data_IF_207905756868
#
_entry.id   IF_207905756868
#
_cell.length_a   1.000
_cell.length_b   1.000
_cell.length_c   1.000
_cell.angle_alpha   90.00
_cell.angle_beta   90.00
_cell.angle_gamma   90.00
#
_symmetry.space_group_name_H-M   'P 1'
#
loop_
_entity.id
_entity.type
_entity.pdbx_description
1 polymer ?
#
# COMPACT_ATOMS: atom_id res chain seq x y z
N UNK A 1 -20.69 -11.77 2.61
CA UNK A 1 -20.18 -10.34 2.05
C UNK A 1 -21.06 -9.65 1.57
N UNK A 2 -22.45 -10.09 1.30
CA UNK A 2 -23.31 -9.06 1.63
C UNK A 2 -23.83 -8.34 2.65
N UNK A 3 -23.75 -8.81 3.61
CA UNK A 3 -23.84 -7.98 5.36
C UNK A 3 -22.86 -6.97 5.14
N UNK A 4 -21.57 -7.55 5.34
CA UNK A 4 -20.70 -6.12 5.54
C UNK A 4 -20.45 -5.33 4.01
N UNK A 5 -21.10 -5.43 2.84
CA UNK A 5 -21.21 -4.73 1.77
C UNK A 5 -22.21 -3.43 2.42
N UNK A 6 -23.22 -3.86 2.62
CA UNK A 6 -24.67 -3.11 3.52
C UNK A 6 -24.23 -2.57 4.49
N UNK A 7 -23.28 -2.68 5.03
CA UNK A 7 -22.62 -2.04 6.01
C UNK A 7 -21.89 -1.13 5.83
N UNK A 8 -21.08 -1.25 4.96
CA UNK A 8 -20.30 -0.32 4.29
C UNK A 8 -20.96 0.29 3.64
N UNK A 9 -22.25 -0.03 2.91
CA UNK A 9 -23.15 1.26 2.41
C UNK A 9 -23.65 2.12 3.54
N UNK A 10 -24.20 1.70 4.33
CA UNK A 10 -24.60 2.13 5.64
C UNK A 10 -23.86 3.18 6.35
N UNK A 11 -22.45 3.06 6.54
CA UNK A 11 -21.67 3.80 7.15
C UNK A 11 -20.85 5.13 5.81
N UNK A 12 -21.10 4.79 4.54
CA UNK A 12 -21.19 5.54 3.75
C UNK A 12 -22.31 6.57 3.75
N UNK A 13 -23.57 6.20 4.29
CA UNK A 13 -24.71 7.05 4.10
C UNK A 13 -24.19 7.41 5.50
N UNK A 14 -24.12 7.65 6.18
CA UNK A 14 -23.92 8.62 7.89
C UNK A 14 -22.67 9.06 7.79
N UNK A 15 -21.04 8.82 7.10
CA UNK A 15 -20.03 9.76 7.21
C UNK A 15 -19.06 10.48 6.21
N UNK A 16 -21.05 10.05 4.41
CA UNK A 16 -20.03 10.33 3.86
C UNK A 16 -19.14 9.43 2.93
N UNK A 17 -18.12 10.07 1.84
CA UNK A 17 -17.36 9.34 1.23
C UNK A 17 -16.36 9.20 2.66
N UNK A 18 -15.12 8.20 1.94
CA UNK A 18 -14.06 7.49 2.90
C UNK A 18 -12.96 8.74 2.60
N UNK A 19 -11.75 8.88 3.73
CA UNK A 19 -10.80 10.04 3.09
C UNK A 19 -9.18 8.89 2.88
N UNK A 20 -9.56 7.76 3.24
CA UNK A 20 -8.22 7.01 2.81
C UNK A 20 -9.07 5.43 2.35
N UNK A 21 -8.14 5.19 1.84
CA UNK A 21 -7.98 3.51 0.79
C UNK A 21 -6.92 3.45 1.23
N UNK A 22 -6.54 1.77 2.12
CA UNK A 22 -5.28 1.07 2.42
C UNK A 22 -5.56 -0.18 1.73
N UNK A 23 -4.35 -0.99 0.89
CA UNK A 23 -4.44 -2.25 0.97
C UNK A 23 -2.91 -2.63 1.28
N UNK A 24 -2.80 -3.63 2.27
CA UNK A 24 -2.13 -4.30 3.28
C UNK A 24 -1.87 -6.15 2.66
N UNK A 25 -0.87 -6.03 2.12
CA UNK A 25 -0.51 -7.23 1.29
C UNK A 25 0.80 -8.27 2.51
N UNK A 26 0.57 -9.27 2.93
CA UNK A 26 0.74 -9.53 3.98
C UNK A 26 2.51 -10.23 3.20
N UNK A 27 3.76 -10.16 3.73
CA UNK A 27 5.37 -10.17 3.66
C UNK A 27 5.50 -11.48 3.93
N UNK A 28 5.65 -12.45 3.46
CA UNK A 28 6.08 -13.78 3.45
C UNK A 28 7.40 -13.72 4.02
N UNK A 29 8.38 -12.72 4.30
CA UNK A 29 9.58 -12.95 4.62
C UNK A 29 9.73 -12.29 5.87
N UNK A 30 8.67 -11.74 6.77
CA UNK A 30 8.39 -11.82 8.14
C UNK A 30 9.19 -13.12 8.58
N UNK A 31 9.81 -12.38 10.06
CA UNK A 31 10.55 -13.33 10.54
C UNK A 31 9.99 -14.68 11.25
N UNK A 32 8.46 -14.13 11.68
CA UNK A 32 8.11 -15.07 12.25
C UNK A 32 7.44 -16.04 11.36
N UNK A 33 6.88 -15.98 10.12
CA UNK A 33 7.13 -16.72 8.95
C UNK A 33 8.16 -17.87 8.52
N UNK A 34 9.19 -17.13 8.83
CA UNK A 34 10.48 -17.62 7.87
C UNK A 34 11.20 -18.48 9.10
N UNK A 35 10.91 -18.42 10.47
CA UNK A 35 11.49 -19.09 11.63
C UNK A 35 10.18 -20.99 11.03
N UNK A 36 8.77 -20.39 11.28
CA UNK A 36 8.23 -21.38 11.39
C UNK A 36 8.26 -22.39 9.89
N UNK A 37 8.57 -21.57 9.16
CA UNK A 37 8.90 -22.34 7.53
C UNK A 37 10.31 -23.58 7.37
N UNK A 38 11.40 -22.72 8.42
CA UNK A 38 12.61 -23.58 8.67
C UNK A 38 12.56 -24.66 9.67
N UNK A 39 11.64 -24.41 10.73
CA UNK A 39 11.22 -25.40 11.33
C UNK A 39 10.58 -26.35 11.19
N UNK A 40 10.10 -26.22 9.68
CA UNK A 40 9.01 -27.49 9.21
C UNK A 40 10.19 -28.06 8.42
N UNK A 41 11.21 -27.54 8.41
CA UNK A 41 12.30 -28.22 7.11
C UNK A 41 12.13 -28.16 5.55
N UNK A 42 10.97 -27.12 5.49
CA UNK A 42 10.62 -26.29 4.30
C UNK A 42 11.51 -24.67 4.16
N UNK A 43 11.60 -24.44 2.58
CA UNK A 43 11.85 -23.11 2.36
C UNK A 43 11.01 -22.29 1.83
N UNK A 44 9.48 -23.20 1.54
CA UNK A 44 8.71 -22.52 0.88
C UNK A 44 7.50 -22.17 2.15
N UNK A 45 7.28 -20.63 2.25
CA UNK A 45 6.40 -20.39 2.89
C UNK A 45 4.75 -21.01 2.33
N UNK A 46 4.45 -20.73 1.29
CA UNK A 46 3.25 -21.25 0.60
C UNK A 46 2.99 -22.92 1.87
N UNK A 47 3.83 -23.50 1.82
CA UNK A 47 3.93 -24.74 2.67
C UNK A 47 3.07 -24.72 4.12
N UNK A 48 3.49 -23.57 5.14
CA UNK A 48 2.60 -23.33 5.58
C UNK A 48 1.20 -22.28 6.09
N UNK A 49 0.28 -22.00 5.36
CA UNK A 49 -0.66 -21.42 5.02
C UNK A 49 -1.46 -20.62 6.22
N UNK A 50 -1.77 -21.47 7.09
CA UNK A 50 -1.93 -21.59 8.37
C UNK A 50 -1.03 -20.62 8.90
N UNK A 51 0.33 -20.65 9.39
CA UNK A 51 1.10 -19.85 9.80
C UNK A 51 0.97 -18.49 9.38
N UNK A 52 0.79 -18.36 7.81
CA UNK A 52 0.81 -16.73 7.10
C UNK A 52 -0.05 -16.17 7.23
N UNK A 53 -1.29 -16.74 7.63
CA UNK A 53 -2.99 -16.66 7.88
C UNK A 53 -2.80 -15.87 9.26
N UNK A 54 -2.31 -16.65 10.17
CA UNK A 54 -1.97 -16.25 12.15
C UNK A 54 -0.73 -14.90 11.83
N UNK A 55 -0.22 -14.56 11.26
CA UNK A 55 0.54 -13.90 11.30
C UNK A 55 0.41 -12.37 11.15
N UNK A 56 -0.34 -12.52 9.54
CA UNK A 56 -0.64 -11.77 8.92
C UNK A 56 -1.74 -10.73 9.22
N UNK A 57 -3.02 -11.94 10.20
CA UNK A 57 -4.05 -11.61 11.12
C UNK A 57 -3.20 -10.37 12.16
N UNK A 58 -2.57 -11.29 12.80
CA UNK A 58 -1.33 -10.70 14.25
C UNK A 58 -0.98 -9.16 13.70
N UNK A 59 -0.93 -9.04 12.52
CA UNK A 59 -0.38 -7.54 12.12
C UNK A 59 -1.47 -7.12 11.33
N UNK A 60 -2.37 -7.56 10.79
CA UNK A 60 -3.31 -6.68 10.51
C UNK A 60 -4.20 -5.65 11.74
N UNK A 61 -4.64 -6.89 12.57
CA UNK A 61 -5.00 -6.56 14.49
C UNK A 61 -3.83 -5.17 14.89
N UNK A 62 -2.28 -4.80 14.66
CA UNK A 62 -1.89 -4.56 15.02
C UNK A 62 -1.94 -3.34 14.19
N UNK A 63 -2.21 -3.13 12.84
CA UNK A 63 -2.07 -2.11 11.84
C UNK A 63 -3.85 -1.24 12.67
N UNK A 64 -4.32 -1.81 12.46
CA UNK A 64 -6.39 -1.41 12.78
C UNK A 64 -5.95 -0.68 14.32
N UNK A 65 -4.92 -1.22 15.39
CA UNK A 65 -5.04 -0.66 16.30
C UNK A 65 -4.15 1.02 16.05
N UNK A 66 -2.54 0.65 15.22
CA UNK A 66 -2.26 1.89 15.17
C UNK A 66 -3.38 3.27 14.84
N UNK A 67 -3.73 2.64 13.39
CA UNK A 67 -4.94 3.69 13.06
C UNK A 67 -5.95 4.09 13.67
N UNK A 68 -6.35 3.42 14.31
CA UNK A 68 -8.10 3.34 15.17
C UNK A 68 -7.74 4.33 16.89
N UNK A 69 -6.82 3.85 17.54
CA UNK A 69 -6.33 3.82 18.75
C UNK A 69 -5.14 4.68 18.84
N UNK A 70 -4.18 5.11 18.12
CA UNK A 70 -3.09 5.73 18.01
C UNK A 70 -2.88 6.70 16.60
N UNK A 71 -4.25 7.01 16.34
CA UNK A 71 -4.02 8.06 15.31
C UNK A 71 -3.29 8.34 14.01
N UNK A 72 -2.67 6.93 13.89
CA UNK A 72 -1.80 6.77 13.30
C UNK A 72 -1.58 7.68 11.88
N UNK A 73 -2.80 8.09 11.24
CA UNK A 73 -3.01 8.85 10.19
C UNK A 73 -4.30 9.85 10.60
N UNK A 74 -3.97 9.79 11.64
CA UNK A 74 -5.40 10.94 12.40
C UNK A 74 -6.17 10.36 13.14
N UNK A 75 -7.48 11.23 13.69
CA UNK A 75 -8.15 10.31 14.59
C UNK A 75 -9.50 9.61 13.61
N UNK A 76 -9.48 8.65 13.56
CA UNK A 76 -10.91 7.59 12.99
C UNK A 76 -12.14 7.91 14.00
N UNK A 77 -12.86 8.38 12.88
CA UNK A 77 -14.41 8.06 12.84
C UNK A 77 -15.28 6.72 12.85
N UNK A 78 -14.63 6.20 11.79
CA UNK A 78 -15.40 4.93 11.52
C UNK A 78 -14.09 3.92 10.41
N UNK A 79 -13.67 2.63 10.65
CA UNK A 79 -13.03 1.95 9.57
C UNK A 79 -14.07 0.67 9.07
N UNK A 80 -13.66 0.02 7.59
CA UNK A 80 -14.21 -0.79 7.16
C UNK A 80 -13.19 -1.56 6.79
N UNK A 81 -13.27 -3.16 6.95
CA UNK A 81 -11.77 -3.69 6.12
C UNK A 81 -12.47 -5.03 5.78
N UNK A 82 -11.53 -5.10 4.50
CA UNK A 82 -11.97 -6.97 4.22
C UNK A 82 -10.53 -7.89 3.80
N UNK A 83 -10.50 -8.77 4.11
CA UNK A 83 -9.65 -10.03 4.29
C UNK A 83 -9.55 -10.58 2.79
N UNK A 84 -9.15 -10.80 2.13
CA UNK A 84 -9.40 -11.00 0.70
C UNK A 84 -7.53 -12.25 0.87
N UNK A 85 -7.76 -13.71 0.12
CA UNK A 85 -6.97 -14.77 -0.23
C UNK A 85 -6.99 -14.81 -1.98
N UNK A 86 -6.29 -13.95 -2.51
CA UNK A 86 -6.37 -14.04 -3.99
C UNK A 86 -6.03 -15.15 -4.13
N UNK A 87 -6.64 -15.67 -5.38
CA UNK A 87 -6.14 -17.18 -5.96
C UNK A 87 -5.14 -17.51 -6.32
N UNK A 88 -3.87 -17.73 -5.31
CA UNK A 88 -2.58 -17.82 -5.68
C UNK A 88 -1.96 -16.85 -4.97
N UNK A 89 -2.13 -16.19 -3.74
CA UNK A 89 -1.44 -15.48 -3.03
C UNK A 89 -1.84 -14.79 -1.61
N UNK A 90 -0.66 -14.51 -0.84
CA UNK A 90 -0.70 -14.15 0.19
C UNK A 90 -1.74 -13.40 0.77
N UNK A 91 -2.34 -13.37 1.86
CA UNK A 91 -3.66 -12.78 2.60
C UNK A 91 -3.15 -10.85 2.42
N UNK A 92 -4.60 -10.55 1.92
CA UNK A 92 -4.16 -9.18 1.62
C UNK A 92 -5.70 -8.55 2.76
N UNK A 93 -5.52 -7.53 3.10
CA UNK A 93 -6.76 -6.35 3.93
C UNK A 93 -7.08 -5.12 2.45
N UNK A 94 -8.11 -4.87 2.42
CA UNK A 94 -8.66 -3.84 2.10
C UNK A 94 -8.93 -2.93 3.40
N UNK A 95 -8.65 -1.65 3.65
CA UNK A 95 -9.02 -1.14 4.88
C UNK A 95 -9.59 0.81 4.54
N UNK A 96 -10.68 0.83 4.40
CA UNK A 96 -11.50 2.51 4.57
C UNK A 96 -11.51 2.93 5.99
N UNK A 97 -10.59 4.03 5.73
CA UNK A 97 -11.19 5.10 6.71
C UNK A 97 -12.21 6.24 6.90
N UNK A 98 -12.42 6.41 7.65
CA UNK A 98 -13.48 8.35 8.16
C UNK A 98 -12.86 8.69 8.87
N UNK A 99 -11.61 10.00 8.51
CA UNK A 99 -11.53 10.56 9.85
C UNK A 99 -12.21 11.53 10.11
N UNK A 100 -12.08 12.16 11.31
CA UNK A 100 -12.44 12.91 12.09
C UNK A 100 -12.36 14.60 11.12
N UNK A 101 -13.19 15.27 11.51
CA UNK A 101 -13.16 16.56 10.68
C UNK A 101 -12.04 17.32 10.87
N UNK A 102 -11.61 17.67 12.05
CA UNK A 102 -10.32 18.29 12.08
C UNK A 102 -9.05 17.67 11.49
N UNK A 103 -8.99 16.15 11.76
CA UNK A 103 -7.90 15.31 10.78
C UNK A 103 -8.12 15.04 9.30
N UNK A 104 -8.91 15.25 8.58
CA UNK A 104 -8.76 15.55 7.27
C UNK A 104 -8.24 15.84 6.30
N UNK A 105 -7.80 15.48 5.33
CA UNK A 105 -7.14 15.82 4.36
C UNK A 105 -7.83 16.67 3.59
N UNK A 106 -8.01 17.87 3.37
CA UNK A 106 -8.58 18.87 2.83
C UNK A 106 -7.90 19.36 1.65
N UNK A 107 -6.55 19.65 1.22
CA UNK A 107 -5.61 20.52 0.69
C UNK A 107 -4.58 19.35 -0.11
N UNK A 108 -4.09 19.25 -1.36
CA UNK A 108 -2.96 18.61 -1.34
C UNK A 108 -1.87 19.09 -0.71
N UNK A 109 -1.69 20.12 0.13
CA UNK A 109 -0.48 20.01 1.16
C UNK A 109 -0.73 18.88 2.17
N UNK A 110 -2.24 18.54 2.54
CA UNK A 110 -2.21 17.91 3.80
C UNK A 110 -2.20 16.32 3.08
N UNK A 111 -2.99 16.17 2.01
CA UNK A 111 -2.30 14.70 1.49
C UNK A 111 -0.92 14.43 1.11
N UNK A 112 -0.19 15.13 0.49
CA UNK A 112 1.74 15.35 0.62
C UNK A 112 2.43 14.89 1.94
N UNK A 113 1.42 15.09 3.23
CA UNK A 113 1.83 14.94 4.77
C UNK A 113 1.81 13.38 4.56
N UNK A 114 0.60 12.51 4.15
CA UNK A 114 0.32 11.24 4.46
C UNK A 114 0.68 10.31 3.42
N UNK A 115 0.28 10.48 2.17
CA UNK A 115 0.93 9.82 1.08
C UNK A 115 1.76 10.53 -0.02
N UNK A 116 3.12 9.77 0.45
CA UNK A 116 4.12 9.77 -0.57
C UNK A 116 3.95 8.75 -2.20
N UNK A 117 4.55 9.39 -3.28
CA UNK A 117 4.68 8.46 -3.99
C UNK A 117 6.27 8.74 -4.78
N UNK A 118 7.22 8.81 -3.72
CA UNK A 118 8.58 9.03 -4.45
C UNK A 118 9.33 8.25 -3.67
N UNK A 119 10.85 7.84 -4.48
CA UNK A 119 11.67 7.29 -3.67
C UNK A 119 12.63 7.95 -3.13
N UNK A 120 12.56 7.65 -1.64
CA UNK A 120 13.13 8.50 -0.44
C UNK A 120 14.74 8.62 -1.15
N UNK A 121 15.46 9.58 -0.36
CA UNK A 121 16.90 9.57 -0.80
C UNK A 121 17.45 8.90 0.37
N UNK A 122 18.17 7.85 -0.92
CA UNK A 122 19.53 6.54 -0.03
C UNK A 122 20.40 7.17 1.04
N UNK A 123 20.46 8.60 1.38
CA UNK A 123 21.97 8.96 2.41
C UNK A 123 21.15 9.22 3.51
N UNK A 124 20.11 10.03 3.37
CA UNK A 124 19.06 10.64 4.85
C UNK A 124 17.72 9.87 4.97
N UNK A 125 17.63 8.89 3.84
CA UNK A 125 16.71 8.03 4.48
C UNK A 125 17.42 6.71 3.73
N UNK A 126 17.55 6.16 4.34
CA UNK A 126 18.26 4.74 4.14
C UNK A 126 17.08 3.80 4.29
N UNK A 127 16.40 4.01 5.55
CA UNK A 127 15.19 3.02 5.62
C UNK A 127 14.10 3.03 4.91
N UNK A 128 13.67 4.22 4.99
CA UNK A 128 12.83 4.17 3.68
C UNK A 128 12.94 4.37 2.49
N UNK A 129 14.08 4.45 1.83
CA UNK A 129 14.85 3.83 0.45
C UNK A 129 14.68 2.64 0.09
N UNK A 130 14.65 1.83 1.43
CA UNK A 130 14.68 0.10 1.24
C UNK A 130 13.81 -0.24 0.96
N UNK A 131 12.95 0.67 2.47
CA UNK A 131 11.04 -0.02 2.28
C UNK A 131 10.85 0.04 0.98
N UNK A 132 11.33 1.31 0.61
CA UNK A 132 10.55 1.35 -0.87
C UNK A 132 10.76 1.07 -1.98
N UNK A 133 12.41 1.00 -2.05
CA UNK A 133 12.71 -0.12 -3.26
C UNK A 133 12.29 -1.86 -2.91
N UNK A 134 11.68 -2.30 -2.00
CA UNK A 134 11.73 -3.51 -1.88
C UNK A 134 10.00 -4.13 -2.24
N UNK A 135 9.55 -2.93 -0.95
CA UNK A 135 7.73 -2.99 -1.49
C UNK A 135 7.02 -2.36 -2.20
N UNK A 136 7.54 -1.02 -2.89
CA UNK A 136 6.47 -0.14 -3.49
C UNK A 136 7.10 0.27 -4.94
N UNK A 137 7.69 -0.43 -5.06
CA UNK A 137 8.09 0.04 -6.92
C UNK A 137 7.11 -1.53 -7.68
N UNK A 138 6.43 -0.33 -8.73
CA UNK A 138 5.63 -1.16 -9.15
C UNK A 138 6.39 -1.91 -10.68
N UNK A 139 6.50 -2.61 -11.14
CA UNK A 139 7.41 -3.15 -12.48
C UNK A 139 8.19 -4.35 -12.18
N UNK A 140 9.41 -4.11 -12.77
CA UNK A 140 9.16 -3.98 -14.32
C UNK A 140 7.81 -3.89 -14.84
N UNK A 141 7.05 -3.67 -15.89
CA UNK A 141 6.39 -3.93 -16.53
C UNK A 141 6.52 -2.74 -18.51
N UNK A 142 5.20 -3.10 -18.95
CA UNK A 142 5.01 -2.39 -20.43
C UNK A 142 6.39 -3.41 -21.24
N UNK A 143 7.06 -2.09 -22.19
CA UNK A 143 8.07 -2.70 -22.89
C UNK A 143 9.00 -3.39 -22.39
N UNK A 144 9.82 -3.31 -20.99
CA UNK A 144 10.69 -3.78 -20.25
C UNK A 144 10.44 -5.15 -19.44
N UNK A 145 8.93 -5.42 -19.90
CA UNK A 145 8.04 -6.77 -19.38
C UNK A 145 7.02 -6.71 -19.80
N UNK A 146 6.68 -7.02 -20.88
CA UNK A 146 5.16 -7.16 -21.63
C UNK A 146 4.76 -8.23 -21.50
N UNK A 147 5.33 -9.05 -20.50
CA UNK A 147 4.43 -10.78 -20.03
C UNK A 147 4.16 -9.94 -18.48
N UNK A 148 4.48 -9.07 -17.89
CA UNK A 148 4.15 -9.08 -16.61
C UNK A 148 2.92 -8.66 -16.40
N UNK A 149 1.78 -9.24 -15.28
CA UNK A 149 0.35 -10.05 -14.52
C UNK A 149 -0.41 -8.60 -14.94
N UNK A 150 -0.15 -7.26 -14.56
CA UNK A 150 -0.57 -6.32 -14.88
C UNK A 150 -0.61 -5.79 -16.15
N UNK A 151 -0.20 -6.70 -17.49
CA UNK A 151 -0.16 -6.26 -18.44
C UNK A 151 -1.27 -6.87 -19.44
N UNK A 152 -2.29 -5.45 -20.09
CA UNK A 152 -3.07 -6.54 -20.71
C UNK A 152 -2.98 -5.30 -22.06
N UNK A 153 -3.54 -5.99 -23.37
CA UNK A 153 -3.29 -5.34 -24.67
C UNK A 153 -2.33 -4.13 -24.96
N UNK A 154 -1.08 -4.55 -24.19
CA UNK A 154 0.06 -3.80 -24.21
C UNK A 154 0.31 -2.65 -23.39
N UNK A 155 -0.42 -2.66 -22.61
CA UNK A 155 -0.93 -1.11 -21.73
C UNK A 155 -0.99 -1.92 -20.22
N UNK A 156 -0.25 -1.28 -19.32
CA UNK A 156 -0.17 -1.50 -17.68
C UNK A 156 -1.71 -1.00 -17.67
N UNK A 157 -2.18 -2.62 -16.56
CA UNK A 157 -3.72 -1.90 -16.40
C UNK A 157 -3.76 -0.99 -15.03
N UNK A 158 -2.93 -0.88 -14.47
CA UNK A 158 -2.58 0.04 -13.50
C UNK A 158 -1.78 1.68 -14.20
N UNK A 159 -1.70 1.59 -15.19
CA UNK A 159 -1.55 3.06 -15.95
C UNK A 159 0.08 2.99 -15.35
N UNK A 160 0.74 1.99 -15.39
CA UNK A 160 2.33 2.35 -15.07
C UNK A 160 3.26 2.67 -16.14
N UNK A 161 4.31 3.74 -16.41
CA UNK A 161 4.49 4.25 -15.31
C UNK A 161 3.85 5.66 -15.25
N UNK A 162 3.21 6.22 -14.19
CA UNK A 162 2.64 7.21 -14.22
C UNK A 162 3.47 8.58 -14.27
N UNK A 163 3.04 10.05 -14.56
CA UNK A 163 3.33 10.60 -15.09
C UNK A 163 4.34 11.59 -14.03
N UNK A 164 5.44 12.62 -14.12
CA UNK A 164 6.04 13.11 -13.35
C UNK A 164 4.81 14.27 -13.31
N UNK A 165 4.72 15.33 -11.60
CA UNK A 165 4.24 16.00 -10.91
C UNK A 165 4.82 16.88 -9.98
N UNK A 166 4.90 17.56 -10.46
CA UNK A 166 5.87 18.53 -9.24
C UNK A 166 4.73 19.03 -7.91
N UNK A 167 3.55 18.54 -7.72
CA UNK A 167 2.70 18.65 -6.76
C UNK A 167 1.44 17.79 -6.81
N UNK A 168 0.87 17.42 -5.88
CA UNK A 168 -0.71 16.64 -5.84
C UNK A 168 -1.30 17.60 -6.68
N UNK A 169 -2.23 16.90 -7.29
CA UNK A 169 -3.72 17.80 -8.14
C UNK A 169 -5.02 16.30 -8.04
N UNK A 170 -5.84 17.04 -7.38
CA UNK A 170 -7.29 16.33 -7.10
C UNK A 170 -7.60 16.43 -8.87
N UNK A 171 -8.15 15.80 -9.14
CA UNK A 171 -9.37 15.73 -10.15
C UNK A 171 -10.78 15.69 -9.78
N UNK A 172 -11.52 16.54 -11.05
CA UNK A 172 -13.23 17.19 -10.69
C UNK A 172 -13.24 15.28 -10.34
N UNK A 173 -13.03 14.56 -10.45
CA UNK A 173 -13.48 12.92 -10.32
C UNK A 173 -13.32 12.59 -8.91
N UNK A 174 -12.93 13.53 -8.42
CA UNK A 174 -12.02 13.13 -6.83
C UNK A 174 -11.54 12.47 -7.01
N UNK A 175 -10.25 11.51 -7.53
CA UNK A 175 -9.29 11.28 -7.73
C UNK A 175 -7.83 12.21 -7.92
N UNK A 176 -6.86 11.51 -6.70
CA UNK A 176 -5.38 12.44 -6.40
C UNK A 176 -4.46 12.07 -7.63
N UNK A 177 -3.96 12.53 -8.27
CA UNK A 177 -2.93 12.51 -8.86
C UNK A 177 -1.72 12.81 -7.91
N UNK A 178 -0.80 11.97 -7.28
CA UNK A 178 0.12 12.28 -6.31
C UNK A 178 1.73 13.18 -6.99
N UNK A 179 1.99 13.58 -6.32
CA UNK A 179 3.40 14.35 -6.15
C UNK A 179 4.24 13.33 -6.64
N UNK A 180 4.89 13.52 -8.01
CA UNK A 180 6.13 12.58 -8.20
C UNK A 180 7.02 12.93 -9.19
N UNK A 181 8.00 14.00 -8.12
CA UNK A 181 8.94 15.14 -8.52
C UNK A 181 9.87 14.01 -9.79
N UNK A 182 10.24 14.64 -10.78
CA UNK A 182 11.91 13.87 -10.90
C UNK A 182 13.07 13.97 -10.61
N UNK A 183 13.67 12.92 -9.48
CA UNK A 183 14.09 13.73 -8.69
C UNK A 183 16.03 13.07 -9.12
N UNK A 184 16.08 12.38 -10.59
CA UNK A 184 17.04 11.51 -10.84
C UNK A 184 17.08 10.10 -9.96
N UNK A 185 16.37 9.87 -8.98
CA UNK A 185 16.56 8.73 -7.82
C UNK A 185 16.05 7.39 -8.66
N UNK A 186 16.83 6.30 -8.41
CA UNK A 186 16.14 5.04 -9.03
C UNK A 186 16.24 3.76 -8.44
N UNK A 187 15.62 2.73 -8.55
CA UNK A 187 15.74 1.72 -8.05
C UNK A 187 15.71 0.28 -9.15
N UNK A 188 16.99 -0.21 -8.87
CA UNK A 188 17.10 -1.36 -9.43
C UNK A 188 16.13 -2.60 -9.33
N UNK A 189 15.38 -2.97 -10.55
CA UNK A 189 14.70 -4.09 -9.78
C UNK A 189 14.47 -4.50 -11.57
N UNK A 190 15.01 -6.09 -11.55
CA UNK A 190 14.94 -7.04 -12.04
C UNK A 190 16.24 -6.61 -13.72
N UNK A 191 17.73 -6.11 -13.09
CA UNK A 191 18.37 -5.41 -13.86
C UNK A 191 17.83 -4.12 -14.36
N UNK A 192 16.67 -3.39 -13.90
CA UNK A 192 15.98 -2.69 -14.89
C UNK A 192 15.88 -1.37 -13.95
N UNK A 193 16.27 -0.01 -14.13
CA UNK A 193 16.09 1.14 -13.51
C UNK A 193 14.84 2.00 -13.07
N UNK A 194 14.08 1.97 -11.87
CA UNK A 194 13.01 2.52 -12.22
C UNK A 194 12.57 3.54 -10.92
N UNK A 195 12.17 4.49 -11.55
CA UNK A 195 12.07 6.02 -10.89
C UNK A 195 10.75 6.49 -10.63
N UNK A 196 10.26 7.50 -10.12
CA UNK A 196 9.41 7.61 -9.34
C UNK A 196 7.79 7.90 -9.66
N UNK A 197 7.90 7.37 -11.74
CA UNK A 197 6.97 7.09 -11.86
C UNK A 197 6.35 5.75 -11.90
N UNK A 198 7.02 5.04 -11.13
CA UNK A 198 7.18 3.24 -10.64
C UNK A 198 6.35 3.00 -9.11
N UNK A 199 6.89 4.08 -8.48
CA UNK A 199 6.28 4.59 -7.41
C UNK A 199 5.03 3.90 -6.53
N UNK A 200 4.27 2.81 -5.83
CA UNK A 200 3.24 2.88 -5.86
C UNK A 200 2.77 4.09 -4.55
N UNK A 201 2.16 4.51 -4.07
CA UNK A 201 1.84 5.59 -3.13
C UNK A 201 1.69 4.56 -2.06
N UNK A 202 2.45 5.29 -1.01
CA UNK A 202 2.33 4.91 0.39
C UNK A 202 2.79 5.66 1.50
N UNK A 203 2.21 5.49 2.96
CA UNK A 203 2.49 5.67 4.14
C UNK A 203 3.85 5.47 4.57
N UNK A 204 4.73 6.46 4.65
CA UNK A 204 6.41 5.93 5.26
C UNK A 204 6.38 5.44 6.82
N UNK A 205 5.40 5.66 7.66
CA UNK A 205 5.70 5.19 8.76
C UNK A 205 4.90 4.07 8.66
N UNK A 206 3.45 3.45 8.18
CA UNK A 206 3.19 2.69 7.93
C UNK A 206 4.19 1.50 6.76
N UNK A 207 4.54 1.55 6.23
CA UNK A 207 5.47 0.75 5.29
C UNK A 207 6.41 0.55 6.09
N UNK A 208 7.55 1.45 6.76
CA UNK A 208 8.93 0.70 7.41
C UNK A 208 8.07 0.75 8.57
N UNK A 209 7.23 0.39 9.25
CA UNK A 209 7.18 -0.53 10.85
C UNK A 209 6.37 -1.80 10.25
N UNK A 210 5.73 -1.85 9.09
CA UNK A 210 4.84 -3.56 8.78
C UNK A 210 6.06 -3.92 7.93
N UNK A 211 7.05 -3.14 7.28
CA UNK A 211 7.66 -4.27 5.98
C UNK A 211 7.46 -5.14 5.13
N UNK A 212 5.75 -4.44 4.41
CA UNK A 212 5.47 -5.00 3.29
C UNK A 212 4.84 -4.15 2.30
N UNK A 213 4.36 -4.75 1.39
CA UNK A 213 3.52 -3.66 0.16
C UNK A 213 2.38 -3.34 0.90
N UNK A 214 2.37 -1.83 1.16
CA UNK A 214 0.99 -0.92 1.27
C UNK A 214 0.70 -0.06 0.75
N UNK A 215 -0.31 0.22 -0.38
CA UNK A 215 -0.71 1.37 -0.88
C UNK A 215 -1.33 1.97 0.03
N UNK A 216 -1.61 3.30 -0.02
CA UNK A 216 -2.69 4.41 0.52
C UNK A 216 -3.00 4.68 -0.08
N UNK A 217 -4.25 5.49 -0.54
CA UNK A 217 -5.05 6.49 -1.58
C UNK A 217 -5.60 7.57 -0.29
N UNK A 218 -5.88 8.35 -1.21
CA UNK A 218 -6.96 9.41 -1.12
C UNK A 218 -8.05 9.52 -1.45
#
# INVERSE_FOLDING_TARGET
MQQNFQDSLAICKEYGHPDLFITFTCNPKWEEIQNAVRSSGSQDASVRPDIIARVFKIKLDMMLSDLTKKDALGRVRAVVYTVEFQKRGLPHAHIVLWLADGDKLTTPADIDTMVCAEIPDKETDVVGYNAVSQFMMHGPCGEANPRCPCMQNNVCTKFYPKNFANATHVAADGYAAYRRRDTGRTVEVNNIYLDNRHVVPYNRGLLVKYQAHINVEW
#
